data_IF_694158261169
#
_entry.id   IF_694158261169
#
_cell.length_a   1.000
_cell.length_b   1.000
_cell.length_c   1.000
_cell.angle_alpha   90.00
_cell.angle_beta   90.00
_cell.angle_gamma   90.00
#
_symmetry.space_group_name_H-M   'P 1'
#
loop_
_entity.id
_entity.type
_entity.pdbx_description
1 polymer ?
#
# COMPACT_ATOMS: atom_id res chain seq x y z
N UNK A 1 -12.20 -26.93 9.81
CA UNK A 1 -12.38 -26.37 8.43
C UNK A 1 -12.37 -27.52 7.56
N UNK A 2 -13.72 -26.97 7.09
CA UNK A 2 -13.92 -27.68 5.03
C UNK A 2 -13.51 -26.44 4.31
N UNK A 3 -12.62 -27.58 3.63
CA UNK A 3 -12.08 -26.80 2.54
C UNK A 3 -12.88 -27.20 1.37
N UNK A 4 -12.69 -26.02 0.07
CA UNK A 4 -13.56 -26.47 -1.15
C UNK A 4 -13.04 -27.92 -1.73
N UNK A 5 -13.61 -28.78 -2.24
CA UNK A 5 -13.47 -30.05 -2.62
C UNK A 5 -12.33 -29.90 -3.97
N UNK A 6 -12.34 -29.03 -4.82
CA UNK A 6 -11.78 -28.74 -5.93
C UNK A 6 -9.94 -28.63 -5.54
N UNK A 7 -10.60 -27.40 -4.18
CA UNK A 7 -8.90 -26.93 -3.83
C UNK A 7 -8.46 -28.40 -3.55
N UNK A 8 -8.96 -28.97 -2.42
CA UNK A 8 -8.76 -30.39 -1.80
C UNK A 8 -8.03 -31.55 -2.69
N UNK A 9 -8.62 -31.68 -3.59
CA UNK A 9 -8.55 -32.92 -4.55
C UNK A 9 -7.53 -32.42 -5.57
N UNK A 10 -7.19 -30.57 -5.80
CA UNK A 10 -6.03 -30.33 -6.73
C UNK A 10 -4.44 -30.79 -5.90
N UNK A 11 -5.00 -30.16 -4.61
CA UNK A 11 -3.48 -29.96 -3.40
C UNK A 11 -3.19 -31.04 -2.84
N UNK A 12 -4.15 -32.32 -2.88
CA UNK A 12 -4.22 -33.42 -2.87
C UNK A 12 -3.22 -34.39 -3.72
N UNK A 13 -3.50 -33.93 -5.13
CA UNK A 13 -3.07 -34.54 -6.35
C UNK A 13 -1.24 -34.26 -6.32
N UNK A 14 -0.91 -32.80 -6.35
CA UNK A 14 -0.27 -32.04 -6.42
C UNK A 14 1.05 -32.36 -4.99
N UNK A 15 0.99 -32.48 -4.10
CA UNK A 15 1.32 -32.38 -3.07
C UNK A 15 1.30 -34.25 -2.32
N UNK A 16 0.41 -35.18 -2.72
CA UNK A 16 0.57 -36.03 -2.31
C UNK A 16 0.49 -36.12 -0.64
N UNK A 17 1.59 -37.07 0.27
CA UNK A 17 1.36 -37.36 1.75
C UNK A 17 1.42 -35.91 1.76
N UNK A 18 2.44 -34.93 1.92
CA UNK A 18 2.65 -33.40 2.17
C UNK A 18 1.48 -32.03 2.45
N UNK A 19 0.21 -32.70 2.07
CA UNK A 19 -0.99 -31.76 1.84
C UNK A 19 -1.38 -31.61 2.92
N UNK A 20 -1.22 -32.68 4.31
CA UNK A 20 -1.59 -32.26 5.68
C UNK A 20 -0.33 -31.34 6.02
N UNK A 21 0.92 -31.30 5.36
CA UNK A 21 2.15 -30.35 5.89
C UNK A 21 1.70 -29.02 5.81
N UNK A 22 0.92 -28.87 4.71
CA UNK A 22 0.27 -27.54 4.11
C UNK A 22 -0.47 -26.58 5.74
N UNK A 23 -1.08 -27.26 6.48
CA UNK A 23 -1.90 -26.67 7.79
C UNK A 23 -0.91 -27.02 9.25
N UNK A 24 -0.39 -28.16 9.30
CA UNK A 24 0.55 -28.67 10.55
C UNK A 24 0.64 -28.50 11.19
N UNK A 25 1.34 -26.96 11.43
CA UNK A 25 1.76 -25.76 11.99
C UNK A 25 0.84 -24.57 12.38
N UNK A 26 -0.17 -24.46 11.49
CA UNK A 26 -1.26 -23.10 11.61
C UNK A 26 -1.65 -23.44 13.09
N UNK A 27 -2.03 -21.94 13.57
CA UNK A 27 -2.74 -21.81 14.45
C UNK A 27 -3.87 -21.89 14.36
N UNK A 28 -5.06 -22.02 15.64
CA UNK A 28 -6.42 -22.40 15.38
C UNK A 28 -7.06 -20.76 14.57
N UNK A 29 -6.05 -19.83 15.29
CA UNK A 29 -6.66 -18.74 14.99
C UNK A 29 -5.50 -17.84 13.56
N UNK A 30 -6.30 -17.05 12.46
CA UNK A 30 -5.81 -16.72 11.44
C UNK A 30 -4.41 -16.06 12.14
N UNK A 31 -2.95 -15.77 11.03
CA UNK A 31 -2.25 -15.17 11.78
C UNK A 31 -3.16 -13.33 11.61
N UNK A 32 -2.03 -13.09 12.53
CA UNK A 32 -2.70 -11.52 13.07
C UNK A 32 -0.98 -10.46 12.87
N UNK A 33 -1.52 -9.33 12.31
CA UNK A 33 0.01 -8.55 12.44
C UNK A 33 -0.62 -6.79 11.71
N UNK A 34 0.95 -6.34 11.99
CA UNK A 34 0.91 -4.93 11.48
C UNK A 34 2.48 -4.59 10.79
N UNK A 35 2.30 -3.71 9.74
CA UNK A 35 3.64 -3.30 9.27
C UNK A 35 3.79 -1.92 9.78
N UNK A 36 5.10 -1.40 10.04
CA UNK A 36 5.49 -0.16 10.87
C UNK A 36 5.29 0.75 9.56
N UNK A 37 5.07 2.19 9.75
CA UNK A 37 5.26 2.97 8.67
C UNK A 37 6.19 3.67 8.57
N UNK A 38 7.66 3.03 7.90
CA UNK A 38 8.95 3.84 8.12
C UNK A 38 9.06 5.70 7.77
N UNK A 39 8.39 6.14 7.21
CA UNK A 39 7.78 7.57 7.26
C UNK A 39 7.34 8.17 8.79
N UNK A 40 7.44 7.65 9.59
CA UNK A 40 6.40 7.78 11.13
C UNK A 40 7.76 7.32 11.80
N UNK A 41 8.26 6.45 12.04
CA UNK A 41 9.34 6.07 12.71
C UNK A 41 10.22 4.64 12.41
N UNK A 42 11.44 4.33 13.10
CA UNK A 42 12.08 2.97 12.17
C UNK A 42 11.19 1.46 13.39
N UNK A 43 11.59 0.51 12.40
CA UNK A 43 10.81 -0.92 13.33
C UNK A 43 11.85 -0.97 14.94
N UNK A 44 12.65 -0.40 15.05
CA UNK A 44 13.56 -0.63 15.99
C UNK A 44 13.04 0.44 17.15
N UNK A 45 12.56 1.40 17.11
CA UNK A 45 11.87 2.63 17.74
C UNK A 45 10.27 1.74 17.74
N UNK A 46 9.88 1.52 16.94
CA UNK A 46 8.55 0.66 17.45
C UNK A 46 8.54 -0.76 18.58
N UNK A 47 9.33 -1.31 18.17
CA UNK A 47 9.62 -2.66 18.92
C UNK A 47 10.20 -1.91 20.39
N UNK A 48 10.40 -0.96 20.62
CA UNK A 48 10.66 -0.38 21.97
C UNK A 48 9.63 0.69 22.68
N UNK A 49 9.11 0.77 22.17
CA UNK A 49 7.46 2.21 22.29
C UNK A 49 6.34 1.00 22.52
N UNK A 50 6.59 -0.21 21.75
CA UNK A 50 5.20 -0.36 21.33
C UNK A 50 4.03 -1.35 23.24
N UNK A 51 3.15 -0.83 23.05
CA UNK A 51 2.25 -0.76 24.48
C UNK A 51 1.79 -2.03 24.29
N UNK A 52 1.45 -3.07 23.41
CA UNK A 52 1.30 -4.37 22.81
C UNK A 52 2.25 -5.52 22.71
N UNK A 53 2.19 -6.54 22.50
CA UNK A 53 2.84 -7.74 22.01
C UNK A 53 2.68 -7.72 20.57
N UNK A 54 4.61 -7.48 20.17
CA UNK A 54 4.30 -7.20 18.79
C UNK A 54 5.93 -7.97 18.36
N UNK A 55 6.09 -8.59 17.86
CA UNK A 55 7.19 -9.54 17.81
C UNK A 55 7.57 -9.75 15.98
N UNK A 56 8.81 -9.41 15.56
CA UNK A 56 9.15 -9.08 14.33
C UNK A 56 8.93 -10.25 13.49
N UNK A 57 8.61 -10.26 12.24
CA UNK A 57 8.08 -11.08 11.40
C UNK A 57 9.02 -11.53 10.59
N UNK A 58 9.32 -12.43 10.24
CA UNK A 58 10.54 -13.10 8.76
C UNK A 58 10.45 -12.66 7.78
N UNK A 59 8.86 -12.10 7.38
CA UNK A 59 8.41 -11.80 6.05
C UNK A 59 8.99 -10.35 5.32
N UNK A 60 9.39 -9.65 6.54
CA UNK A 60 9.72 -8.52 5.88
C UNK A 60 10.21 -7.55 7.25
N UNK A 61 11.27 -6.71 7.34
CA UNK A 61 11.46 -5.93 8.25
C UNK A 61 10.79 -4.94 8.84
N UNK A 62 10.07 -4.70 8.65
CA UNK A 62 9.27 -3.89 8.80
C UNK A 62 7.71 -4.29 9.62
N UNK A 63 7.51 -5.75 9.17
CA UNK A 63 6.60 -6.46 9.73
C UNK A 63 6.48 -6.80 10.85
N UNK A 64 5.21 -6.63 12.13
CA UNK A 64 5.50 -7.13 13.14
C UNK A 64 4.17 -8.07 13.31
N UNK A 65 4.21 -9.55 13.65
CA UNK A 65 2.77 -10.67 14.26
C UNK A 65 2.57 -9.82 15.78
N UNK A 66 1.14 -9.84 16.13
CA UNK A 66 0.38 -8.97 17.11
C UNK A 66 -0.18 -10.21 17.85
N UNK A 67 -0.72 -10.21 18.76
CA UNK A 67 -1.52 -11.05 19.77
C UNK A 67 -3.29 -10.77 18.98
N UNK A 68 -3.83 -12.20 19.20
CA UNK A 68 -4.82 -12.19 18.33
C UNK A 68 -5.78 -11.52 18.75
N UNK A 69 -6.00 -10.83 19.90
CA UNK A 69 -6.82 -10.22 20.44
C UNK A 69 -6.63 -8.51 20.20
N UNK A 70 -5.47 -8.07 19.68
CA UNK A 70 -4.97 -7.02 19.25
C UNK A 70 -5.94 -6.34 18.26
N UNK A 71 -6.35 -5.17 18.11
CA UNK A 71 -7.56 -4.19 17.79
C UNK A 71 -6.87 -3.02 17.24
N UNK A 72 -5.83 -3.17 16.01
CA UNK A 72 -5.05 -2.19 15.17
C UNK A 72 -5.71 -1.02 15.49
N UNK A 73 -7.20 -1.24 14.65
CA UNK A 73 -8.09 0.04 14.23
C UNK A 73 -8.68 0.94 15.50
N UNK A 74 -8.36 0.26 16.68
CA UNK A 74 -8.49 1.19 17.73
C UNK A 74 -7.41 1.75 18.45
N UNK A 75 -6.19 1.46 18.15
CA UNK A 75 -5.33 1.88 18.17
C UNK A 75 -4.94 2.94 17.92
N UNK A 76 -4.41 4.36 18.84
CA UNK A 76 -4.06 5.68 18.59
C UNK A 76 -2.75 5.95 16.92
N UNK A 77 -1.94 5.17 17.55
CA UNK A 77 -1.25 4.69 16.33
C UNK A 77 -1.72 4.26 15.29
N UNK A 78 -2.39 3.90 15.00
CA UNK A 78 -3.36 3.16 13.19
C UNK A 78 -3.93 4.28 12.97
N UNK A 79 -4.58 5.08 13.70
CA UNK A 79 -4.99 6.55 13.76
C UNK A 79 -4.06 7.96 12.84
N UNK A 80 -3.22 8.03 13.70
CA UNK A 80 -1.56 8.78 13.26
C UNK A 80 -0.90 7.68 12.36
N UNK A 81 -0.99 6.99 11.97
CA UNK A 81 -0.31 6.03 10.78
C UNK A 81 1.05 5.76 10.40
N UNK A 82 1.01 5.20 11.90
CA UNK A 82 2.83 4.56 12.32
C UNK A 82 2.49 3.38 12.30
N UNK A 83 1.68 2.24 11.93
CA UNK A 83 1.14 1.06 11.77
C UNK A 83 -0.11 1.10 10.73
N UNK A 84 0.07 0.36 9.92
CA UNK A 84 -1.24 -0.56 9.22
C UNK A 84 -1.71 -1.63 9.44
N UNK A 85 -2.69 -2.31 9.70
CA UNK A 85 -3.10 -3.84 9.86
C UNK A 85 -2.73 -4.47 8.68
N UNK A 86 -1.95 -5.44 8.74
CA UNK A 86 -1.83 -6.43 7.63
C UNK A 86 -1.31 -7.86 8.13
N UNK A 87 -1.97 -8.74 7.29
CA UNK A 87 -1.14 -10.11 7.88
C UNK A 87 0.40 -10.38 7.77
N UNK A 88 1.15 -11.07 7.89
CA UNK A 88 2.63 -10.46 8.00
C UNK A 88 3.06 -11.03 6.94
N UNK A 89 2.47 -12.30 6.21
CA UNK A 89 3.06 -12.47 4.77
C UNK A 89 2.24 -11.77 3.40
N UNK A 90 1.44 -10.81 3.80
CA UNK A 90 1.00 -9.99 2.75
C UNK A 90 2.14 -8.58 2.38
N UNK A 91 2.98 -8.72 3.56
CA UNK A 91 3.98 -7.97 3.64
C UNK A 91 5.25 -7.80 2.61
N UNK A 92 5.64 -9.20 2.34
CA UNK A 92 6.80 -9.57 1.56
C UNK A 92 6.69 -9.50 0.09
N UNK A 93 5.47 -9.47 -0.50
CA UNK A 93 5.72 -8.82 -1.99
C UNK A 93 6.42 -7.35 -1.95
N UNK A 94 6.28 -6.43 -1.33
CA UNK A 94 6.27 -4.86 -1.15
C UNK A 94 8.14 -5.62 -0.84
N UNK A 95 8.20 -6.06 0.22
CA UNK A 95 10.06 -5.88 0.40
C UNK A 95 10.41 -6.39 -0.37
N UNK A 96 10.51 -7.63 -1.47
CA UNK A 96 11.03 -8.55 -2.62
C UNK A 96 10.97 -7.59 -3.68
N UNK A 97 10.18 -6.53 -3.32
CA UNK A 97 10.65 -5.33 -4.66
C UNK A 97 11.80 -4.74 -4.87
N UNK A 98 12.46 -4.37 -3.83
CA UNK A 98 13.49 -3.39 -3.10
C UNK A 98 13.39 -2.49 -3.90
N UNK A 99 12.56 -1.59 -3.28
CA UNK A 99 12.14 -0.26 -3.89
C UNK A 99 13.29 1.16 -2.50
N UNK A 100 14.08 1.61 -3.70
CA UNK A 100 15.10 2.81 -3.62
C UNK A 100 14.57 4.27 -3.42
N UNK A 101 14.78 5.17 -2.67
CA UNK A 101 14.48 6.49 -2.57
C UNK A 101 14.93 7.34 -4.27
N UNK A 102 13.69 7.74 -4.46
CA UNK A 102 14.08 8.50 -5.95
C UNK A 102 13.55 7.63 -7.31
N UNK A 103 13.11 6.79 -6.92
CA UNK A 103 12.77 5.21 -8.22
C UNK A 103 10.99 5.79 -8.27
N UNK A 104 11.06 5.65 -9.71
CA UNK A 104 9.45 5.71 -10.44
C UNK A 104 8.77 4.20 -10.02
N UNK A 105 8.12 3.96 -9.20
CA UNK A 105 6.90 2.58 -8.63
C UNK A 105 5.24 2.76 -9.32
N UNK A 106 5.14 1.43 -9.40
CA UNK A 106 3.92 1.02 -9.70
C UNK A 106 3.20 0.32 -9.38
N UNK A 107 2.14 -0.03 -8.50
CA UNK A 107 1.32 -0.94 -7.73
C UNK A 107 -0.28 -0.86 -8.59
N UNK A 108 -0.38 -2.03 -9.06
CA UNK A 108 -1.42 -2.48 -10.10
C UNK A 108 -2.48 -2.77 -9.56
N UNK A 109 -2.75 -3.61 -8.30
CA UNK A 109 -3.81 -3.62 -7.83
C UNK A 109 -3.30 -3.02 -5.94
N UNK A 110 -3.55 -1.90 -6.20
CA UNK A 110 -2.87 -1.19 -4.86
C UNK A 110 -3.83 -1.31 -3.14
N UNK A 111 -5.10 -1.87 -3.65
CA UNK A 111 -6.29 -1.69 -2.71
C UNK A 111 -6.02 -2.93 -1.94
N UNK A 112 -5.95 -2.39 -0.33
CA UNK A 112 -6.71 -1.39 0.29
C UNK A 112 -5.66 -0.49 0.71
N UNK A 113 -4.27 -1.08 0.35
CA UNK A 113 -3.18 0.39 0.57
C UNK A 113 -1.79 -0.19 1.14
N UNK A 114 -1.82 -1.80 1.72
CA UNK A 114 -0.62 -2.29 2.76
C UNK A 114 0.58 -2.41 2.10
N UNK A 115 0.44 -2.91 0.68
CA UNK A 115 1.36 -3.02 0.09
C UNK A 115 2.32 -1.63 -0.36
N UNK A 116 1.29 -1.01 -1.01
CA UNK A 116 1.00 0.34 -1.40
C UNK A 116 1.83 1.22 -0.56
N UNK A 117 1.81 1.20 0.91
CA UNK A 117 2.31 1.82 2.05
C UNK A 117 3.69 1.84 2.53
N UNK A 118 3.68 0.77 2.26
CA UNK A 118 5.27 0.08 2.46
C UNK A 118 6.17 0.45 0.82
N UNK A 119 5.63 0.71 0.35
CA UNK A 119 6.84 1.31 -0.99
C UNK A 119 6.42 2.65 -0.98
N UNK A 120 5.59 3.41 -0.35
CA UNK A 120 5.22 5.02 -0.32
C UNK A 120 6.71 5.15 1.08
N UNK A 121 6.36 4.04 1.68
CA UNK A 121 7.87 4.27 2.60
C UNK A 121 8.97 4.24 2.39
N UNK A 122 9.19 2.98 1.69
CA UNK A 122 10.69 2.84 1.24
C UNK A 122 11.09 4.16 0.01
N UNK A 123 9.84 4.76 -0.28
CA UNK A 123 10.67 5.66 -1.07
C UNK A 123 11.00 7.01 -0.49
N UNK A 124 10.88 6.89 0.83
CA UNK A 124 10.78 8.16 1.98
C UNK A 124 10.76 9.58 1.07
N UNK A 125 9.37 9.64 0.46
CA UNK A 125 8.94 11.03 -0.33
C UNK A 125 9.88 11.35 -1.11
N UNK A 126 10.87 10.45 -1.51
CA UNK A 126 11.45 11.03 -2.83
C UNK A 126 11.34 10.16 -4.21
N UNK A 127 11.11 10.28 -4.96
CA UNK A 127 10.43 9.65 -6.82
C UNK A 127 9.12 9.72 -6.93
N UNK A 128 8.36 8.65 -7.58
CA UNK A 128 7.31 8.89 -7.78
C UNK A 128 6.46 7.65 -7.43
N UNK A 129 5.40 7.43 -6.65
CA UNK A 129 4.54 6.12 -6.85
C UNK A 129 2.93 6.14 -7.62
N UNK A 130 2.88 5.46 -8.27
CA UNK A 130 1.63 5.43 -8.97
C UNK A 130 0.11 4.06 -8.70
N UNK A 131 -0.13 4.49 -7.57
CA UNK A 131 -1.13 3.32 -7.17
C UNK A 131 -2.09 2.96 -8.15
N UNK A 132 -2.77 1.92 -8.58
CA UNK A 132 -3.63 1.88 -9.31
C UNK A 132 -4.84 1.05 -8.83
N UNK A 133 -6.01 1.43 -8.61
CA UNK A 133 -7.02 -0.12 -8.26
C UNK A 133 -8.27 0.40 -9.11
N UNK A 134 -8.67 -0.69 -9.80
CA UNK A 134 -9.80 -0.85 -11.06
C UNK A 134 -11.34 -0.71 -10.41
N UNK A 135 -11.87 -1.21 -9.07
CA UNK A 135 -12.79 -0.97 -8.49
C UNK A 135 -12.62 0.44 -7.81
N UNK A 136 -13.60 1.32 -8.22
CA UNK A 136 -13.91 2.52 -7.76
C UNK A 136 -13.66 2.67 -6.16
N UNK A 137 -14.83 1.59 -5.47
CA UNK A 137 -15.00 2.18 -4.22
C UNK A 137 -13.76 2.04 -3.28
N UNK A 138 -13.09 0.38 -3.76
CA UNK A 138 -11.85 0.07 -3.20
C UNK A 138 -10.26 1.23 -3.45
N UNK A 139 -10.65 2.01 -4.66
CA UNK A 139 -9.56 3.33 -4.70
C UNK A 139 -9.92 4.32 -3.84
N UNK A 140 -10.85 4.60 -3.09
CA UNK A 140 -11.45 5.29 -2.43
C UNK A 140 -10.74 5.04 -0.98
N UNK A 141 -10.85 3.55 -0.56
CA UNK A 141 -10.12 3.09 0.91
C UNK A 141 -8.83 2.90 0.49
N UNK A 142 -8.48 3.19 -1.00
CA UNK A 142 -6.47 3.05 -0.70
C UNK A 142 -6.11 4.55 -0.50
N UNK A 143 -7.25 5.41 -1.02
CA UNK A 143 -7.02 7.13 -0.82
C UNK A 143 -6.96 7.37 0.00
N UNK A 144 -7.81 6.52 1.09
CA UNK A 144 -8.07 7.36 2.58
C UNK A 144 -6.83 6.55 3.54
N UNK A 145 -6.24 5.60 2.96
CA UNK A 145 -4.96 4.92 4.00
C UNK A 145 -4.31 5.66 3.50
N UNK A 146 -3.89 6.02 2.20
CA UNK A 146 -2.46 6.88 1.96
C UNK A 146 -2.93 7.77 2.92
N UNK A 147 -3.65 8.20 2.55
CA UNK A 147 -3.62 9.96 3.46
C UNK A 147 -3.37 9.74 4.65
N UNK A 148 -4.29 8.74 5.75
CA UNK A 148 -3.89 8.37 7.18
C UNK A 148 -2.29 7.87 7.47
N UNK A 149 -1.91 7.67 6.42
CA UNK A 149 -0.68 7.14 6.33
C UNK A 149 0.99 8.12 6.54
N UNK A 150 0.24 8.90 5.47
CA UNK A 150 1.00 10.67 5.13
C UNK A 150 1.39 10.49 4.27
N UNK A 151 1.44 9.79 2.81
CA UNK A 151 1.89 9.94 1.98
C UNK A 151 1.93 10.86 1.51
N UNK A 152 2.81 11.49 0.22
CA UNK A 152 3.21 12.46 -0.07
C UNK A 152 3.24 12.50 -1.81
N UNK A 153 3.74 11.42 -2.11
CA UNK A 153 4.60 11.24 -3.43
C UNK A 153 3.77 10.30 -4.10
N UNK A 154 2.20 10.04 -3.90
CA UNK A 154 1.80 9.14 -4.68
C UNK A 154 0.79 9.71 -5.89
N UNK A 155 0.19 9.29 -6.68
CA UNK A 155 -0.58 9.34 -7.59
C UNK A 155 -1.37 8.15 -7.43
N UNK A 156 -3.04 8.21 -7.59
CA UNK A 156 -4.18 7.58 -7.09
C UNK A 156 -4.72 7.49 -8.26
N UNK A 157 -4.66 6.01 -9.10
CA UNK A 157 -5.78 6.01 -10.21
C UNK A 157 -6.77 4.86 -10.40
N UNK A 158 -7.97 4.99 -11.02
CA UNK A 158 -9.24 4.48 -10.64
C UNK A 158 -9.15 3.87 -12.22
N UNK A 159 -8.36 2.75 -12.63
CA UNK A 159 -8.02 2.64 -13.96
C UNK A 159 -8.01 1.28 -14.51
N UNK A 160 -8.27 0.36 -15.17
CA UNK A 160 -8.02 -0.77 -15.70
C UNK A 160 -6.48 -0.26 -16.69
N UNK A 161 -5.52 -1.60 -16.66
CA UNK A 161 -3.76 -1.93 -16.42
C UNK A 161 -3.25 -1.56 -17.90
N UNK A 162 -4.55 -1.67 -19.07
CA UNK A 162 -4.36 -1.56 -20.20
C UNK A 162 -4.55 0.19 -20.67
N UNK A 163 -4.87 0.30 -20.14
CA UNK A 163 -4.84 2.07 -20.70
C UNK A 163 -3.90 2.96 -19.41
N UNK A 164 -3.52 2.22 -18.59
CA UNK A 164 -1.94 2.83 -17.60
C UNK A 164 -0.95 2.86 -19.16
N UNK A 165 -0.46 1.02 -19.23
CA UNK A 165 0.63 0.88 -19.78
C UNK A 165 0.36 1.64 -21.37
N UNK A 166 -0.69 1.69 -21.72
CA UNK A 166 -0.79 3.14 -23.29
C UNK A 166 -0.38 3.71 -23.03
N UNK A 167 -0.48 4.74 -21.77
CA UNK A 167 -0.03 5.94 -21.52
C UNK A 167 0.82 6.70 -20.88
N UNK A 168 1.59 4.85 -20.20
CA UNK A 168 2.76 5.30 -19.58
C UNK A 168 4.11 4.03 -19.86
N UNK A 169 4.13 3.80 -21.15
CA UNK A 169 4.80 2.91 -20.89
C UNK A 169 6.73 3.00 -21.00
N UNK A 170 7.35 1.70 -20.33
CA UNK A 170 8.57 1.90 -19.89
C UNK A 170 8.81 2.97 -18.81
N UNK A 171 7.91 3.50 -18.12
CA UNK A 171 8.12 4.61 -17.48
C UNK A 171 8.11 4.56 -16.11
N UNK A 172 8.70 2.99 -15.33
CA UNK A 172 8.69 2.37 -13.95
C UNK A 172 10.02 1.66 -13.94
N UNK A 173 10.45 1.57 -12.82
CA UNK A 173 11.89 1.25 -12.40
C UNK A 173 11.61 0.09 -11.65
N UNK A 174 10.28 0.01 -10.95
CA UNK A 174 9.70 -0.96 -10.19
C UNK A 174 8.34 -1.10 -10.46
N UNK A 175 7.32 -2.54 -10.47
CA UNK A 175 6.35 -2.83 -10.97
C UNK A 175 5.70 -3.73 -9.98
N UNK A 176 4.67 -3.76 -8.87
CA UNK A 176 3.78 -4.54 -7.95
C UNK A 176 2.51 -4.55 -9.01
N UNK A 177 2.59 -6.01 -8.87
CA UNK A 177 1.27 -6.83 -9.11
C UNK A 177 1.05 -7.97 -8.17
N UNK A 178 0.01 -7.33 -6.80
CA UNK A 178 -1.13 -8.53 -6.34
C UNK A 178 -2.08 -8.96 -7.00
N UNK A 179 -1.76 -9.65 -7.38
CA UNK A 179 -2.82 -9.93 -8.48
C UNK A 179 -4.17 -10.41 -7.87
N UNK A 180 -5.30 -9.73 -8.49
CA UNK A 180 -6.37 -10.38 -8.12
C UNK A 180 -6.58 -11.85 -8.50
N UNK A 181 -7.01 -12.38 -7.22
CA UNK A 181 -6.67 -13.84 -7.70
C UNK A 181 -7.83 -14.67 -6.35
N UNK A 182 -7.69 -16.22 -6.52
CA UNK A 182 -9.15 -16.86 -6.30
C UNK A 182 -8.89 -16.89 -4.31
N UNK A 183 -8.11 -16.29 -4.25
CA UNK A 183 -8.28 -16.04 -2.27
C UNK A 183 -7.98 -17.19 -1.89
N UNK A 184 -7.71 -18.66 -2.07
CA UNK A 184 -7.54 -19.73 -1.29
C UNK A 184 -6.64 -19.29 0.14
N UNK A 185 -5.37 -18.73 0.00
CA UNK A 185 -4.73 -18.68 1.62
C UNK A 185 -5.64 -17.62 2.20
N UNK A 186 -6.76 -16.95 1.66
CA UNK A 186 -7.59 -16.43 2.54
C UNK A 186 -8.76 -17.29 3.45
N UNK A 187 -8.98 -18.35 3.44
CA UNK A 187 -10.01 -19.55 3.46
C UNK A 187 -10.34 -19.46 5.11
N UNK A 188 -8.77 -19.22 5.80
CA UNK A 188 -9.06 -19.64 7.22
C UNK A 188 -9.53 -17.80 7.70
N UNK A 189 -9.52 -16.86 6.84
CA UNK A 189 -10.24 -15.41 7.04
C UNK A 189 -11.21 -15.02 6.90
N UNK A 190 -11.73 -15.47 6.14
CA UNK A 190 -12.72 -15.54 5.43
C UNK A 190 -14.18 -16.89 4.60
N UNK A 191 -14.39 -16.88 5.35
CA UNK A 191 -15.76 -18.12 5.40
C UNK A 191 -16.41 -17.76 3.88
N UNK A 192 -16.67 -16.80 3.55
CA UNK A 192 -17.00 -16.00 1.99
C UNK A 192 -16.24 -16.38 0.92
N UNK A 193 -14.78 -16.40 1.41
CA UNK A 193 -13.42 -16.75 0.16
C UNK A 193 -13.97 -18.31 -0.20
N UNK A 194 -13.87 -19.32 0.97
CA UNK A 194 -14.37 -20.77 0.67
C UNK A 194 -15.36 -20.89 0.36
N UNK A 195 -16.68 -20.26 0.42
CA UNK A 195 -17.98 -20.61 -0.03
C UNK A 195 -18.07 -20.00 -1.34
N UNK A 196 -17.47 -19.34 -2.26
CA UNK A 196 -17.06 -18.75 -3.62
C UNK A 196 -16.39 -19.52 -4.26
N UNK A 197 -15.24 -20.39 -4.00
CA UNK A 197 -14.00 -20.81 -4.00
C UNK A 197 -14.55 -21.94 -5.84
N UNK A 198 -14.64 -21.75 -6.90
CA UNK A 198 -14.72 -23.08 -7.48
C UNK A 198 -13.69 -23.51 -9.04
N UNK A 199 -13.31 -24.23 -9.39
CA UNK A 199 -12.66 -23.98 -10.87
C UNK A 199 -12.64 -22.82 -11.73
N UNK A 200 -13.87 -22.56 -12.09
CA UNK A 200 -14.29 -21.29 -12.84
C UNK A 200 -13.94 -20.13 -12.58
N UNK A 201 -13.54 -19.57 -11.46
CA UNK A 201 -13.34 -18.33 -10.46
C UNK A 201 -11.68 -18.30 -10.51
N UNK A 202 -10.90 -20.14 -10.54
CA UNK A 202 -9.79 -19.69 -10.61
C UNK A 202 -8.98 -19.60 -12.36
N UNK A 203 -9.75 -20.04 -13.01
CA UNK A 203 -9.40 -19.67 -14.57
C UNK A 203 -9.72 -18.34 -14.43
N UNK A 204 -10.83 -18.04 -14.66
CA UNK A 204 -11.00 -16.03 -14.25
C UNK A 204 -9.79 -15.74 -13.86
N UNK A 205 -9.95 -15.89 -12.75
CA UNK A 205 -8.11 -14.84 -12.10
C UNK A 205 -7.29 -15.11 -13.13
N UNK A 206 -6.50 -16.46 -13.38
CA UNK A 206 -5.97 -16.33 -14.33
C UNK A 206 -5.76 -16.32 -15.34
N UNK A 207 -6.44 -15.49 -16.37
CA UNK A 207 -6.78 -14.69 -16.95
C UNK A 207 -6.51 -13.37 -16.66
N UNK A 208 -7.59 -12.96 -15.96
CA UNK A 208 -7.35 -12.07 -15.95
C UNK A 208 -5.67 -11.26 -14.80
N UNK A 209 -5.18 -12.01 -14.44
CA UNK A 209 -3.68 -12.55 -13.71
C UNK A 209 -2.69 -12.12 -14.83
N UNK A 210 -2.59 -12.65 -15.98
CA UNK A 210 -2.36 -12.67 -17.62
C UNK A 210 -2.23 -11.52 -18.13
N UNK A 211 -3.11 -10.91 -17.96
CA UNK A 211 -3.64 -9.27 -19.13
C UNK A 211 -2.72 -8.43 -17.95
N UNK A 212 -3.02 -8.21 -16.48
CA UNK A 212 -2.46 -7.52 -15.91
C UNK A 212 -0.92 -7.83 -16.27
N UNK A 213 -0.29 -8.63 -15.66
CA UNK A 213 1.46 -9.02 -16.28
C UNK A 213 1.60 -8.77 -17.12
N UNK A 214 1.46 -8.97 -18.79
CA UNK A 214 1.07 -8.20 -20.05
C UNK A 214 1.16 -6.55 -19.95
N UNK A 215 0.20 -5.53 -19.04
CA UNK A 215 0.18 -4.39 -19.01
C UNK A 215 1.84 -4.27 -17.77
N UNK A 216 1.80 -4.73 -16.95
CA UNK A 216 2.92 -4.40 -15.99
C UNK A 216 4.78 -4.43 -16.83
N UNK A 217 4.62 -5.74 -17.60
CA UNK A 217 5.42 -5.64 -18.28
C UNK A 217 6.17 -4.47 -19.16
N UNK A 218 4.87 -4.01 -19.96
CA UNK A 218 4.82 -2.57 -20.78
C UNK A 218 5.12 -1.84 -20.30
N UNK A 219 4.37 -1.40 -18.81
CA UNK A 219 5.40 -0.43 -17.79
C UNK A 219 6.29 -0.26 -17.56
N UNK A 220 7.03 -1.42 -16.95
CA UNK A 220 7.98 -1.35 -17.10
C UNK A 220 9.94 -0.77 -17.86
N UNK A 221 10.44 -0.08 -17.27
CA UNK A 221 11.21 0.49 -17.85
C UNK A 221 12.57 -0.89 -18.00
N UNK A 222 13.42 -0.48 -19.12
CA UNK A 222 15.32 -1.57 -19.38
C UNK A 222 15.66 -1.46 -17.92
N UNK A 223 15.53 -2.89 -17.60
CA UNK A 223 16.44 -2.93 -16.28
C UNK A 223 15.66 -3.10 -15.24
N UNK A 224 14.20 -2.40 -15.53
CA UNK A 224 13.53 -2.68 -14.17
C UNK A 224 13.06 -4.12 -13.72
N UNK A 225 12.58 -4.24 -11.98
CA UNK A 225 12.01 -4.94 -11.74
C UNK A 225 10.40 -5.50 -11.54
N UNK A 226 9.60 -6.18 -11.83
CA UNK A 226 8.45 -6.25 -11.57
C UNK A 226 8.45 -8.04 -10.62
N UNK A 227 7.48 -7.32 -9.03
CA UNK A 227 7.52 -8.44 -8.41
C UNK A 227 5.37 -8.49 -8.37
N UNK A 228 5.40 -9.84 -9.30
CA UNK A 228 3.88 -10.92 -9.14
C UNK A 228 3.94 -11.98 -8.05
N UNK A 229 2.78 -11.04 -7.23
CA UNK A 229 2.06 -12.06 -6.41
C UNK A 229 0.82 -12.38 -6.08
N UNK A 230 -0.10 -13.28 -4.98
CA UNK A 230 -1.06 -13.99 -5.33
C UNK A 230 -1.21 -14.17 -3.74
N UNK A 231 -2.52 -14.41 -3.27
CA UNK A 231 -2.61 -14.92 -1.74
C UNK A 231 -3.22 -16.16 -2.07
N UNK A 232 -3.11 -17.06 -3.17
CA UNK A 232 -3.70 -18.38 -3.79
C UNK A 232 -2.28 -19.73 -3.46
N UNK A 233 -3.26 -20.59 -3.96
CA UNK A 233 -2.23 -21.89 -4.10
C UNK A 233 -2.76 -22.54 -5.81
N UNK A 234 -3.25 -21.95 -6.21
CA UNK A 234 -3.53 -22.52 -7.77
C UNK A 234 -2.16 -22.21 -8.86
N UNK A 235 -1.61 -23.45 -8.98
CA UNK A 235 -0.66 -23.30 -10.25
C UNK A 235 -1.47 -22.70 -11.00
N UNK A 236 -2.64 -22.28 -11.86
CA UNK A 236 -2.51 -21.66 -13.14
C UNK A 236 -2.54 -19.99 -12.66
N UNK A 237 -2.54 -19.54 -11.64
CA UNK A 237 -2.27 -17.99 -11.26
C UNK A 237 -1.43 -18.22 -10.92
N UNK A 238 -0.50 -18.90 -10.59
CA UNK A 238 1.41 -18.71 -9.83
C UNK A 238 2.07 -19.48 -10.82
N UNK A 239 2.53 -20.91 -10.47
CA UNK A 239 3.89 -20.70 -11.42
C UNK A 239 3.88 -20.89 -12.78
N UNK A 240 2.54 -21.91 -13.41
CA UNK A 240 1.89 -21.64 -14.30
C UNK A 240 1.88 -20.08 -14.84
N UNK A 241 1.63 -19.48 -14.19
CA UNK A 241 1.76 -17.94 -14.87
C UNK A 241 2.61 -17.46 -15.43
N UNK A 242 3.76 -17.70 -14.27
CA UNK A 242 5.40 -17.18 -14.47
C UNK A 242 5.62 -17.81 -15.65
N UNK A 243 5.49 -19.43 -15.64
CA UNK A 243 6.16 -19.88 -16.40
C UNK A 243 5.59 -19.78 -18.24
N UNK A 244 4.28 -19.82 -18.40
CA UNK A 244 3.53 -18.73 -19.37
C UNK A 244 4.29 -17.60 -20.27
N UNK A 245 4.18 -16.60 -18.79
CA UNK A 245 4.88 -15.42 -19.56
C UNK A 245 6.11 -15.31 -19.33
N UNK A 246 7.02 -16.25 -19.19
CA UNK A 246 8.46 -16.13 -19.29
C UNK A 246 8.98 -16.57 -20.82
N UNK A 247 8.36 -17.63 -21.13
CA UNK A 247 8.15 -18.23 -21.72
C UNK A 247 8.06 -17.30 -23.04
N UNK A 248 6.36 -16.25 -23.13
CA UNK A 248 6.49 -15.39 -24.21
C UNK A 248 7.29 -14.27 -24.42
N UNK A 249 8.01 -14.03 -23.34
CA UNK A 249 8.68 -12.71 -22.65
C UNK A 249 10.14 -13.36 -22.80
N UNK A 250 11.21 -13.26 -23.98
CA UNK A 250 12.23 -13.65 -23.21
C UNK A 250 13.78 -12.68 -22.89
N UNK A 251 12.71 -11.28 -22.78
CA UNK A 251 13.65 -10.12 -22.34
C UNK A 251 13.43 -10.25 -21.10
N UNK A 252 12.42 -11.10 -20.04
CA UNK A 252 12.72 -11.20 -18.97
C UNK A 252 13.18 -12.33 -18.50
N UNK A 253 14.16 -12.54 -16.74
CA UNK A 253 14.12 -13.67 -16.61
C UNK A 253 13.79 -13.59 -14.85
N UNK A 254 13.58 -15.04 -14.29
CA UNK A 254 13.37 -14.88 -13.15
C UNK A 254 14.32 -14.97 -11.71
N UNK A 255 14.24 -13.91 -11.01
CA UNK A 255 15.22 -13.95 -10.30
C UNK A 255 15.54 -14.86 -8.90
N UNK A 256 16.50 -15.41 -8.72
CA UNK A 256 16.43 -16.45 -7.69
C UNK A 256 16.39 -16.08 -6.26
N UNK A 257 15.22 -15.99 -5.87
CA UNK A 257 14.68 -15.85 -4.09
C UNK A 257 14.53 -16.90 -3.59
N UNK A 258 15.88 -17.83 -3.88
CA UNK A 258 16.21 -18.98 -2.55
C UNK A 258 16.88 -18.40 -1.61
N UNK A 259 18.00 -17.22 -1.60
CA UNK A 259 18.06 -16.43 -0.24
C UNK A 259 17.61 -15.62 0.35
N UNK A 260 15.76 -15.30 0.01
CA UNK A 260 15.36 -14.68 1.20
C UNK A 260 15.20 -14.92 2.26
N UNK A 261 15.08 -15.89 2.82
CA UNK A 261 15.50 -16.66 4.52
C UNK A 261 13.82 -17.17 4.78
N UNK A 262 12.83 -16.89 4.10
CA UNK A 262 11.47 -17.28 4.31
C UNK A 262 10.66 -18.29 3.66
N UNK A 263 10.40 -18.76 3.50
CA UNK A 263 8.84 -19.80 3.01
C UNK A 263 9.41 -20.35 2.33
N UNK A 264 8.75 -21.15 1.08
CA UNK A 264 9.18 -22.51 0.43
C UNK A 264 9.84 -21.91 -1.23
N UNK A 265 10.20 -22.67 -1.65
CA UNK A 265 10.89 -22.87 -3.20
C UNK A 265 9.30 -23.41 -4.02
N UNK A 266 8.99 -22.76 -4.80
CA UNK A 266 8.08 -23.00 -5.89
C UNK A 266 8.47 -24.41 -6.30
N UNK A 267 7.23 -25.40 -6.84
CA UNK A 267 7.17 -26.40 -7.10
C UNK A 267 7.12 -26.95 -8.84
N UNK A 268 7.95 -27.49 -9.19
CA UNK A 268 8.55 -27.90 -10.66
C UNK A 268 6.77 -28.59 -11.12
N UNK A 269 6.26 -29.54 -10.42
CA UNK A 269 5.15 -30.16 -11.08
C UNK A 269 3.58 -29.05 -11.21
N UNK A 270 4.06 -28.10 -10.60
CA UNK A 270 2.74 -26.98 -11.06
C UNK A 270 2.88 -26.28 -12.05
N UNK A 271 3.58 -26.34 -12.79
CA UNK A 271 4.29 -25.97 -13.74
C UNK A 271 4.59 -26.86 -14.91
N UNK A 272 3.93 -28.09 -15.33
CA UNK A 272 4.38 -29.68 -15.82
C UNK A 272 4.93 -29.41 -17.74
N UNK A 273 4.28 -28.45 -17.98
CA UNK A 273 4.24 -28.19 -19.62
C UNK A 273 5.52 -27.43 -19.84
N UNK A 274 6.43 -26.77 -18.80
CA UNK A 274 7.24 -26.11 -18.82
C UNK A 274 8.39 -26.11 -17.97
N UNK A 275 9.72 -27.54 -18.57
CA UNK A 275 10.18 -28.74 -18.21
C UNK A 275 11.60 -27.40 -17.50
N UNK A 276 11.74 -26.35 -18.62
CA UNK A 276 12.76 -25.27 -18.24
C UNK A 276 12.62 -24.46 -17.30
N UNK A 277 11.79 -24.30 -16.45
CA UNK A 277 11.35 -23.17 -15.56
C UNK A 277 11.82 -23.47 -14.40
N UNK A 278 12.08 -22.34 -14.09
CA UNK A 278 13.01 -22.62 -12.17
C UNK A 278 11.86 -22.09 -11.22
N UNK A 279 10.86 -23.51 -11.16
CA UNK A 279 9.85 -22.88 -10.28
C UNK A 279 10.52 -22.52 -9.11
N UNK A 280 11.73 -23.21 -8.31
CA UNK A 280 12.58 -23.22 -6.91
C UNK A 280 12.95 -22.24 -7.11
N UNK A 281 12.80 -21.18 -7.13
CA UNK A 281 13.29 -19.03 -7.69
C UNK A 281 11.87 -18.49 -7.57
N UNK A 282 11.35 -19.18 -7.28
CA UNK A 282 9.81 -18.62 -6.21
C UNK A 282 9.31 -19.13 -5.03
N UNK A 283 8.73 -18.11 -4.45
CA UNK A 283 8.97 -18.66 -3.30
C UNK A 283 6.84 -18.61 -2.75
N UNK A 284 6.66 -19.50 -1.65
CA UNK A 284 5.68 -19.58 -1.35
C UNK A 284 5.53 -19.80 0.11
N UNK A 285 4.49 -19.30 0.90
CA UNK A 285 4.33 -18.97 2.25
C UNK A 285 2.97 -19.84 2.49
N UNK A 286 3.25 -20.79 3.18
CA UNK A 286 2.47 -21.53 3.15
C UNK A 286 1.84 -21.22 5.21
N UNK A 287 -0.20 -21.68 5.49
CA UNK A 287 -0.09 -21.51 6.49
C UNK A 287 0.73 -22.26 7.62
N UNK A 288 1.24 -23.30 7.82
CA UNK A 288 2.31 -23.86 8.43
C UNK A 288 3.91 -23.15 8.48
N UNK A 289 4.19 -22.58 7.59
CA UNK A 289 5.09 -21.39 7.80
C UNK A 289 4.66 -19.68 8.77
N UNK A 290 3.68 -19.75 9.21
CA UNK A 290 3.39 -18.42 9.85
C UNK A 290 2.73 -17.39 9.40
N UNK A 291 2.26 -17.55 7.75
CA UNK A 291 1.68 -16.56 7.40
C UNK A 291 0.39 -17.54 7.10
N UNK A 292 -0.19 -17.07 5.75
CA UNK A 292 -2.51 -17.36 5.05
C UNK A 292 -1.56 -18.10 3.82
N UNK A 293 -0.91 -17.79 3.49
CA UNK A 293 -1.12 -18.47 2.28
C UNK A 293 -0.77 -17.28 1.24
N UNK A 294 0.95 -17.70 0.33
CA UNK A 294 1.23 -16.30 -0.49
C UNK A 294 2.44 -16.78 -1.80
N UNK A 295 1.91 -16.47 -2.51
CA UNK A 295 3.09 -16.58 -3.85
C UNK A 295 4.04 -15.48 -4.47
N UNK A 296 4.95 -15.62 -4.58
CA UNK A 296 5.80 -14.69 -4.79
C UNK A 296 6.60 -15.18 -6.25
N UNK A 297 6.81 -14.32 -7.39
CA UNK A 297 7.50 -14.55 -8.13
C UNK A 297 8.46 -12.77 -8.32
N UNK A 298 9.52 -12.84 -8.78
CA UNK A 298 10.48 -11.65 -8.87
C UNK A 298 11.18 -11.58 -10.40
N UNK A 299 10.95 -10.71 -11.05
CA UNK A 299 11.28 -10.71 -12.43
C UNK A 299 12.00 -9.48 -12.82
N UNK A 300 13.09 -9.70 -13.75
CA UNK A 300 14.14 -8.53 -14.16
C UNK A 300 13.83 -8.52 -15.86
N UNK A 301 13.43 -7.53 -16.09
CA UNK A 301 13.49 -6.73 -17.57
C UNK A 301 15.16 -6.66 -18.06
N UNK A 302 15.67 -7.22 -19.20
CA UNK A 302 16.79 -7.01 -19.68
C UNK A 302 16.94 -5.17 -19.77
N UNK A 303 18.37 -5.13 -19.52
CA UNK A 303 19.10 -3.42 -19.77
C UNK A 303 18.83 -3.29 -20.79
N UNK A 304 18.82 -3.77 -22.34
CA UNK A 304 19.20 -3.41 -23.62
C UNK A 304 17.96 -3.66 -24.26
N UNK A 305 16.99 -4.36 -23.71
CA UNK A 305 15.02 -4.39 -24.10
C UNK A 305 14.82 -3.37 -24.93
N UNK A 306 13.83 -3.56 -26.07
CA UNK A 306 13.95 -2.30 -26.42
C UNK A 306 12.74 -1.02 -25.01
N UNK A 307 12.75 0.60 -24.65
CA UNK A 307 12.69 1.33 -24.17
C UNK A 307 11.47 1.81 -25.28
N UNK A 308 10.21 1.89 -24.74
CA UNK A 308 9.26 2.68 -25.90
C UNK A 308 8.80 4.02 -25.35
N UNK A 309 8.46 4.67 -26.36
CA UNK A 309 8.41 6.12 -26.22
C UNK A 309 7.45 6.40 -25.55
N UNK A 310 7.23 6.89 -24.44
CA UNK A 310 5.71 7.68 -23.61
C UNK A 310 5.35 8.13 -24.73
N UNK A 311 3.73 8.66 -24.91
CA UNK A 311 3.65 9.39 -25.21
C UNK A 311 3.41 10.66 -24.80
N UNK A 312 3.60 12.33 -25.77
CA UNK A 312 3.68 12.93 -25.37
C UNK A 312 2.70 13.12 -24.49
N UNK A 313 2.33 13.91 -23.17
CA UNK A 313 1.71 13.90 -22.03
C UNK A 313 1.72 15.80 -22.08
N UNK A 314 0.81 16.58 -21.48
CA UNK A 314 0.74 17.95 -21.36
C UNK A 314 0.55 18.07 -19.58
N UNK A 315 2.14 18.45 -19.19
CA UNK A 315 1.39 18.39 -17.58
C UNK A 315 0.71 19.06 -17.36
N UNK A 316 0.35 18.91 -16.04
CA UNK A 316 -0.96 19.77 -15.30
C UNK A 316 -0.63 21.09 -15.25
N UNK A 317 -1.51 22.27 -15.83
CA UNK A 317 -1.48 23.62 -15.90
C UNK A 317 -1.05 23.96 -14.03
N UNK A 318 0.57 24.65 -14.00
CA UNK A 318 0.51 25.08 -12.51
C UNK A 318 -0.41 25.87 -11.82
N UNK A 319 -1.19 26.25 -10.69
CA UNK A 319 -1.85 26.66 -10.26
C UNK A 319 -1.14 28.15 -9.81
N UNK A 320 -1.47 29.19 -10.00
CA UNK A 320 -1.01 30.52 -8.94
C UNK A 320 -1.78 30.51 -8.00
N UNK A 321 -0.72 30.59 -6.29
CA UNK A 321 -0.70 30.38 -5.47
C UNK A 321 -2.03 31.74 -4.65
N UNK A 322 -3.42 31.16 -4.30
CA UNK A 322 -4.21 32.39 -3.72
C UNK A 322 -3.37 33.04 -2.54
N UNK A 323 -3.47 33.95 -2.60
CA UNK A 323 -3.26 34.73 -1.09
C UNK A 323 -4.18 34.34 0.25
N UNK A 324 -5.25 33.72 0.25
CA UNK A 324 -5.23 32.88 1.39
C UNK A 324 -4.32 31.53 2.00
N UNK A 325 -4.21 30.78 0.80
CA UNK A 325 -3.06 29.49 0.90
C UNK A 325 -1.79 30.30 1.45
N UNK A 326 -1.24 30.67 0.81
CA UNK A 326 0.48 32.19 1.09
C UNK A 326 -0.04 32.00 2.28
N UNK A 327 -0.41 32.99 2.92
CA UNK A 327 -1.13 33.84 4.41
C UNK A 327 -0.91 32.06 5.65
N UNK A 328 -1.97 31.78 5.36
CA UNK A 328 -2.15 29.97 5.86
C UNK A 328 -0.50 29.61 6.15
N UNK A 329 -0.15 29.10 4.72
CA UNK A 329 1.22 28.40 4.86
C UNK A 329 2.45 28.97 5.51
N UNK A 330 2.71 30.17 4.98
CA UNK A 330 3.60 30.95 6.12
C UNK A 330 3.69 31.40 7.11
N UNK A 331 2.66 30.76 7.94
CA UNK A 331 2.27 30.95 9.46
C UNK A 331 2.57 29.40 9.85
N UNK A 332 1.89 28.54 9.50
CA UNK A 332 1.34 27.29 9.96
C UNK A 332 2.46 26.48 8.95
N UNK A 333 2.79 26.81 7.99
CA UNK A 333 3.66 25.34 7.19
C UNK A 333 4.65 25.90 6.44
N UNK A 334 5.33 27.04 6.68
CA UNK A 334 6.37 27.44 5.99
C UNK A 334 6.84 27.16 4.50
N UNK A 335 7.97 25.80 4.95
CA UNK A 335 7.92 25.11 4.36
C UNK A 335 7.54 24.87 2.97
N UNK A 336 6.08 24.99 2.78
CA UNK A 336 4.79 24.58 1.93
C UNK A 336 4.43 25.82 1.05
N UNK A 337 5.16 27.03 1.81
CA UNK A 337 4.04 28.44 0.57
C UNK A 337 4.88 28.61 -0.57
N UNK A 338 6.10 27.94 -0.72
CA UNK A 338 7.22 27.98 -2.05
C UNK A 338 6.42 26.83 -3.03
N UNK A 339 5.99 25.57 -2.51
CA UNK A 339 5.76 24.82 -3.42
C UNK A 339 4.65 24.89 -4.52
N UNK A 340 4.62 24.23 -5.78
CA UNK A 340 3.35 24.13 -6.82
C UNK A 340 2.28 23.68 -6.20
N UNK A 341 1.19 24.13 -6.58
CA UNK A 341 0.28 23.88 -6.00
C UNK A 341 -0.91 23.57 -7.56
N UNK A 342 -1.72 22.49 -7.66
CA UNK A 342 -2.66 22.29 -8.40
C UNK A 342 -4.01 22.64 -8.26
N UNK A 343 -4.79 22.55 -8.88
CA UNK A 343 -6.52 23.06 -8.66
C UNK A 343 -7.49 21.69 -9.30
N UNK A 344 -8.40 21.72 -8.00
CA UNK A 344 -9.09 20.72 -8.55
C UNK A 344 -11.10 21.84 -8.44
N UNK A 345 -11.35 22.16 -8.99
CA UNK A 345 -12.34 23.02 -8.81
C UNK A 345 -11.98 23.95 -7.49
N UNK A 346 -12.95 23.87 -6.26
CA UNK A 346 -12.69 24.92 -4.88
C UNK A 346 -11.12 24.44 -4.58
N UNK A 347 -11.10 22.97 -4.69
CA UNK A 347 -10.05 22.40 -3.62
C UNK A 347 -8.27 22.46 -4.23
N UNK A 348 -7.42 22.95 -3.35
CA UNK A 348 -5.68 23.15 -3.54
C UNK A 348 -5.02 21.66 -3.44
N UNK A 349 -4.14 21.42 -4.43
CA UNK A 349 -3.37 20.26 -4.02
C UNK A 349 -1.73 20.79 -3.69
N UNK A 350 -1.44 19.67 -3.33
CA UNK A 350 0.60 19.88 -3.50
C UNK A 350 0.66 18.46 -4.38
N UNK A 351 0.71 19.06 -5.83
CA UNK A 351 1.35 17.87 -6.53
C UNK A 351 2.41 16.77 -5.63
N UNK A 352 2.05 15.25 -6.31
CA UNK A 352 2.76 14.42 -5.62
C UNK A 352 4.46 15.15 -6.36
N UNK A 353 5.94 14.65 -5.93
CA UNK A 353 6.34 15.36 -6.84
C UNK A 353 7.36 14.09 -7.78
N UNK A 354 7.34 14.74 -9.28
CA UNK A 354 7.42 13.79 -10.70
C UNK A 354 5.71 13.12 -11.41
N UNK A 355 5.01 13.90 -10.27
CA UNK A 355 3.39 13.76 -11.45
C UNK A 355 3.64 14.14 -12.41
N UNK A 356 4.04 15.51 -12.11
CA UNK A 356 4.15 16.40 -13.97
C UNK A 356 4.73 15.52 -15.12
N UNK A 357 5.51 14.35 -14.70
CA UNK A 357 6.10 13.79 -16.18
C UNK A 357 4.89 12.92 -16.46
N UNK A 358 3.82 12.16 -15.61
CA UNK A 358 2.67 11.20 -16.21
C UNK A 358 2.30 11.48 -17.20
N UNK A 359 1.55 10.90 -18.09
CA UNK A 359 0.60 11.08 -19.33
C UNK A 359 -0.62 10.90 -18.48
N UNK A 360 -1.69 11.39 -17.41
CA UNK A 360 -2.68 11.08 -16.99
C UNK A 360 -3.53 12.15 -18.02
N UNK A 361 -3.52 12.42 -18.47
CA UNK A 361 -4.57 13.79 -19.67
C UNK A 361 -6.25 12.88 -19.72
N UNK A 362 -6.09 11.70 -19.93
CA UNK A 362 -7.13 10.87 -20.25
C UNK A 362 -7.11 9.29 -19.27
N UNK A 363 -6.81 9.58 -18.12
CA UNK A 363 -6.68 8.64 -17.39
C UNK A 363 -7.61 9.32 -16.11
N UNK A 364 -8.57 7.95 -15.40
CA UNK A 364 -9.48 8.96 -14.03
C UNK A 364 -8.10 9.06 -12.70
N UNK A 365 -7.59 10.27 -12.28
CA UNK A 365 -7.12 10.15 -11.08
C UNK A 365 -8.08 10.83 -9.86
N UNK A 366 -8.16 9.74 -9.14
CA UNK A 366 -8.61 9.77 -8.19
C UNK A 366 -7.85 11.17 -6.65
N UNK A 367 -6.76 10.98 -6.62
CA UNK A 367 -5.73 11.81 -6.46
C UNK A 367 -4.21 11.77 -6.62
N UNK A 368 -3.86 13.16 -6.95
CA UNK A 368 -2.30 13.56 -7.67
C UNK A 368 -1.44 14.37 -6.18
N UNK A 369 -1.21 13.79 -5.47
CA UNK A 369 -0.80 14.08 -4.05
C UNK A 369 -1.29 14.25 -3.22
N UNK A 370 -0.86 15.62 -2.18
CA UNK A 370 -1.85 15.78 -0.75
C UNK A 370 -2.78 16.49 -1.37
N UNK A 371 -4.14 16.78 -0.44
CA UNK A 371 -4.96 17.64 -0.63
C UNK A 371 -4.34 18.52 0.28
N UNK A 372 -4.28 19.99 0.15
CA UNK A 372 -4.27 20.87 0.84
C UNK A 372 -5.19 21.56 2.44
N UNK A 373 -6.20 21.82 1.06
CA UNK A 373 -7.83 22.38 1.20
C UNK A 373 -7.82 23.13 0.16
N UNK A 374 -9.60 24.28 1.08
CA UNK A 374 -10.66 24.50 0.07
C UNK A 374 -10.09 26.26 0.70
N UNK A 375 -9.94 26.85 -0.76
CA UNK A 375 -10.36 28.49 -0.24
C UNK A 375 -11.97 28.52 -0.06
N UNK A 376 -12.59 29.31 1.15
CA UNK A 376 -14.06 29.24 1.17
C UNK A 376 -14.64 30.99 1.60
N UNK A 377 -14.62 31.94 0.74
CA UNK A 377 -15.57 33.11 1.50
C UNK A 377 -13.96 33.57 1.98
N UNK A 378 -13.05 33.91 1.31
CA UNK A 378 -11.73 34.67 1.42
C UNK A 378 -11.06 33.70 2.91
N UNK A 379 -10.82 32.71 2.96
CA UNK A 379 -10.64 31.98 4.00
C UNK A 379 -10.18 30.30 3.69
N UNK A 380 -8.89 30.08 3.81
CA UNK A 380 -8.37 29.13 3.64
C UNK A 380 -9.12 27.86 4.70
N UNK A 381 -9.56 26.87 4.07
CA UNK A 381 -9.83 25.75 5.23
C UNK A 381 -8.56 24.47 5.10
N UNK A 382 -7.76 24.18 5.77
CA UNK A 382 -7.04 23.18 5.27
C UNK A 382 -7.90 21.92 5.80
N UNK A 383 -7.27 20.69 4.86
CA UNK A 383 -8.04 19.43 4.97
C UNK A 383 -7.36 18.81 5.82
N UNK A 384 -7.77 17.39 6.48
CA UNK A 384 -7.21 16.57 7.34
C UNK A 384 -5.77 15.90 6.43
N UNK A 385 -5.54 15.39 5.00
CA UNK A 385 -4.92 14.81 4.47
C UNK A 385 -3.57 15.81 4.87
N UNK A 386 -3.69 17.16 4.94
CA UNK A 386 -2.24 18.10 4.85
C UNK A 386 -1.92 18.08 6.26
N UNK A 387 -2.27 17.87 7.48
CA UNK A 387 -2.20 17.62 8.54
C UNK A 387 -1.58 16.32 8.83
N UNK A 388 -2.07 15.03 8.21
CA UNK A 388 -1.63 13.87 8.17
C UNK A 388 -0.25 13.60 7.49
N UNK A 389 -0.33 14.58 6.08
CA UNK A 389 1.09 14.68 5.52
C UNK A 389 2.43 15.70 6.22
N UNK A 390 2.09 16.76 6.82
CA UNK A 390 2.76 17.42 7.93
C UNK A 390 2.72 18.10 8.69
N UNK A 391 1.30 17.12 9.38
CA UNK A 391 1.58 18.01 10.55
C UNK A 391 2.84 18.10 12.13
N UNK A 392 4.02 17.38 11.74
CA UNK A 392 5.21 17.51 12.81
C UNK A 392 5.82 18.63 12.16
N UNK A 393 5.77 19.08 11.00
CA UNK A 393 6.52 20.64 10.88
C UNK A 393 5.57 21.53 10.45
N UNK A 394 4.34 21.42 11.45
CA UNK A 394 3.26 22.65 12.07
C UNK A 394 3.63 23.72 12.54
N UNK A 395 3.79 24.56 12.95
CA UNK A 395 4.27 25.88 13.91
C UNK A 395 3.94 25.86 14.81
N UNK A 396 2.32 25.55 14.86
CA UNK A 396 1.55 25.28 16.20
C UNK A 396 0.85 24.33 16.31
N UNK A 397 1.89 23.35 17.20
CA UNK A 397 1.11 21.87 17.61
C UNK A 397 0.51 21.74 19.09
N UNK A 398 0.02 20.45 19.10
CA UNK A 398 -0.70 20.12 20.25
C UNK A 398 0.06 18.65 20.65
N UNK A 399 1.03 18.63 21.57
CA UNK A 399 1.90 16.80 21.82
C UNK A 399 0.73 16.52 22.74
N UNK A 400 0.14 15.21 22.51
CA UNK A 400 0.00 13.95 23.61
C UNK A 400 0.29 13.12 23.21
N UNK A 401 0.48 12.03 24.16
CA UNK A 401 0.85 11.01 24.64
C UNK A 401 -0.33 9.56 24.00
N UNK A 402 -0.02 8.58 24.22
CA UNK A 402 -1.16 7.32 24.23
C UNK A 402 -2.07 7.73 25.26
N UNK A 403 -0.90 7.67 26.84
CA UNK A 403 -1.67 7.45 27.90
C UNK A 403 -2.54 8.96 28.17
N UNK A 404 -2.33 9.77 27.12
CA UNK A 404 -2.87 11.59 27.39
C UNK A 404 -4.89 11.25 27.50
N UNK A 405 -5.56 11.16 28.06
CA UNK A 405 -7.28 11.49 28.25
C UNK A 405 -7.44 11.58 26.84
N UNK A 406 -6.87 13.10 26.63
CA UNK A 406 -7.30 14.13 25.57
C UNK A 406 -7.03 13.18 23.92
N UNK A 407 -6.14 12.65 24.08
CA UNK A 407 -5.98 11.22 22.90
C UNK A 407 -7.49 10.52 22.53
N UNK A 408 -8.04 10.01 23.74
CA UNK A 408 -9.04 9.00 23.19
C UNK A 408 -10.49 9.70 23.04
N UNK A 409 -10.43 11.14 23.45
CA UNK A 409 -11.42 12.50 23.50
C UNK A 409 -11.48 12.69 22.06
N UNK A 410 -10.12 13.19 21.44
CA UNK A 410 -9.67 13.74 20.07
C UNK A 410 -10.19 12.88 19.03
N UNK A 411 -9.85 11.26 19.72
CA UNK A 411 -10.17 10.75 18.40
C UNK A 411 -12.00 9.88 18.32
N UNK A 412 -12.87 10.25 19.49
CA UNK A 412 -14.29 10.37 19.26
C UNK A 412 -14.74 11.89 18.51
N UNK A 413 -14.11 12.56 18.35
CA UNK A 413 -14.24 14.27 17.67
C UNK A 413 -14.56 15.29 18.91
N UNK A 414 -14.44 15.14 20.31
CA UNK A 414 -14.51 15.77 21.29
C UNK A 414 -13.61 17.01 20.85
N UNK A 415 -14.09 18.12 21.45
CA UNK A 415 -12.78 19.35 21.48
C UNK A 415 -12.26 18.85 23.28
N UNK A 416 -11.10 19.43 22.87
CA UNK A 416 -10.33 18.65 23.91
C UNK A 416 -9.23 20.31 24.44
N UNK A 417 -8.54 20.50 25.63
CA UNK A 417 -7.44 21.40 26.55
C UNK A 417 -6.94 22.08 25.46
N UNK A 418 -6.17 23.26 25.31
CA UNK A 418 -4.74 23.45 24.71
C UNK A 418 -3.75 23.49 25.43
N UNK A 419 -3.01 22.91 25.80
CA UNK A 419 -1.81 23.10 26.55
C UNK A 419 -0.30 23.67 26.30
N UNK A 420 -0.31 23.92 24.93
CA UNK A 420 1.26 24.09 23.98
C UNK A 420 0.53 24.67 22.85
N UNK A 421 -0.49 24.61 22.38
CA UNK A 421 -0.86 25.17 21.18
C UNK A 421 -1.50 26.47 21.37
N UNK A 422 -1.06 27.44 20.79
CA UNK A 422 -1.96 28.88 20.71
C UNK A 422 -3.12 28.70 19.69
N UNK A 423 -3.80 29.80 19.68
CA UNK A 423 -4.80 30.72 19.07
C UNK A 423 -4.50 30.16 17.61
N UNK A 424 -5.41 30.12 16.53
CA UNK A 424 -5.48 29.58 15.37
C UNK A 424 -5.28 28.09 15.15
N UNK A 425 -5.33 27.78 13.73
CA UNK A 425 -5.34 26.28 13.48
C UNK A 425 -3.32 25.46 14.10
N UNK A 426 -3.70 24.55 14.83
CA UNK A 426 -3.17 23.52 14.67
C UNK A 426 -2.58 21.82 14.26
N UNK A 427 -1.63 21.37 14.30
CA UNK A 427 -1.63 20.25 14.68
C UNK A 427 -1.82 19.44 15.21
N UNK A 428 -2.52 18.44 15.66
CA UNK A 428 -2.47 17.31 17.45
C UNK A 428 -1.61 16.27 16.56
N UNK A 429 -0.97 15.72 17.94
CA UNK A 429 0.28 15.24 17.37
C UNK A 429 0.14 14.18 18.62
N UNK A 430 0.55 12.64 18.26
CA UNK A 430 0.43 11.45 19.29
C UNK A 430 1.86 11.01 19.60
N UNK A 431 2.66 11.26 20.15
CA UNK A 431 4.14 10.93 20.67
C UNK A 431 4.68 11.59 19.29
N UNK A 432 4.29 12.64 18.75
CA UNK A 432 5.05 13.55 17.82
C UNK A 432 4.47 12.84 16.66
N UNK A 433 3.74 11.68 16.24
CA UNK A 433 3.27 11.65 14.83
C UNK A 433 1.45 11.90 14.95
N UNK A 434 1.16 12.73 13.62
CA UNK A 434 -0.02 13.20 13.17
C UNK A 434 -1.30 12.51 13.27
N UNK A 435 -2.39 13.24 14.39
CA UNK A 435 -3.54 12.70 14.36
C UNK A 435 -4.43 13.77 13.61
N UNK A 436 -4.11 14.69 12.81
CA UNK A 436 -4.80 15.64 12.20
C UNK A 436 -4.68 16.63 12.58
N UNK A 437 -6.09 17.94 12.55
CA UNK A 437 -6.08 19.24 12.55
C UNK A 437 -7.01 19.83 13.20
N UNK A 438 -6.64 21.02 14.41
CA UNK A 438 -7.80 21.71 15.05
C UNK A 438 -7.86 22.86 14.69
N UNK A 439 -8.54 24.06 15.59
CA UNK A 439 -8.35 25.22 15.97
C UNK A 439 -8.90 25.91 17.25
N UNK A 440 -7.79 26.46 17.32
CA UNK A 440 -7.35 26.86 18.81
C UNK A 440 -8.13 27.67 19.31
N UNK A 441 -9.33 28.32 20.03
CA UNK A 441 -9.57 29.65 20.33
C UNK A 441 -10.09 29.56 21.95
N UNK A 442 -9.67 30.19 22.88
CA UNK A 442 -9.93 30.42 24.34
C UNK A 442 -9.64 28.90 24.77
N UNK A 443 -8.63 28.62 24.28
CA UNK A 443 -7.57 27.65 25.28
C UNK A 443 -8.58 25.79 25.60
N UNK A 444 -8.97 26.67 24.24
CA UNK A 444 -9.57 25.00 23.74
C UNK A 444 -9.40 24.81 21.94
N UNK A 445 -9.50 23.45 21.83
CA UNK A 445 -9.01 22.93 20.23
C UNK A 445 -10.09 22.30 19.68
N UNK A 446 -10.70 23.38 19.10
CA UNK A 446 -12.24 22.69 18.20
C UNK A 446 -11.44 21.39 17.49
N UNK A 447 -11.99 20.75 17.06
CA UNK A 447 -12.00 18.89 16.64
C UNK A 447 -12.51 19.10 15.04
N UNK A 448 -11.49 19.25 14.20
CA UNK A 448 -11.54 18.81 12.97
C UNK A 448 -11.20 17.17 12.16
N UNK A 449 -11.09 16.77 12.84
CA UNK A 449 -10.81 15.26 12.26
C UNK A 449 -12.43 14.39 12.05
N UNK A 450 -12.13 14.28 10.88
CA UNK A 450 -13.17 13.48 9.95
C UNK A 450 -14.52 12.78 10.93
N UNK A 451 -15.56 13.20 10.70
CA UNK A 451 -16.49 12.10 11.51
C UNK A 451 -16.60 10.27 10.74
N UNK A 452 -16.40 10.46 9.69
CA UNK A 452 -16.38 9.34 9.55
C UNK A 452 -14.89 8.04 9.96
N UNK A 453 -13.93 8.92 10.42
CA UNK A 453 -12.71 8.43 11.10
C UNK A 453 -12.53 8.23 12.52
N UNK A 454 -13.81 8.75 13.32
CA UNK A 454 -13.82 8.68 14.40
C UNK A 454 -14.40 7.25 15.05
N UNK A 455 -13.48 7.32 16.31
CA UNK A 455 -13.44 5.70 16.89
C UNK A 455 -14.27 6.09 17.84
N UNK A 456 -15.40 5.39 18.04
CA UNK A 456 -16.88 6.06 18.71
C UNK A 456 -17.06 4.56 19.82
N UNK A 457 -16.15 3.83 20.10
CA UNK A 457 -16.03 2.57 20.79
C UNK A 457 -15.50 3.03 22.25
#
# INVERSE_FOLDING_TARGET
>A
MEFPQDFTARERALLGARFDELYAYATPQPARGVTVNALRCTPEWFAQHADFDAKPSPFCPTAFTTAADFRPGRHAWHHAGVLYAQEPSASAPAALLDVQPGMRVADLCAAPGGKTSQLAAALQGQGLLLANEFVAARAEILRQNLERMGVTNAVITNEDTARLAAAMPGQFDRVLVDAPCSGEGMFRKEAVAAAQHNNALVAHCAELGAEILENAAALLAPGGVLVYSTCTFAPAEDEGQIAVFLAKHPAFTLCDLSGCGFGRPGEANRAPDYPDFRAGYTRRIWPADGGEGHFMAKLQKAADADAPTPPKGKPPKALKAPAEWLDFAKTYFPALASRPLAGAGEWLLLPAPGSETLNTAKLRVVRGGVLAGSVLKKRFQPAHALFMAYGAQCTNREELTLTDPRTAAWLRGEEIDAATAQNGWCAVLVDGFPLGGGKVSDGRIKNHYPKGLRNLQ
#
